data_IF_651312317330
#
_entry.id   IF_651312317330
#
_cell.length_a   1.000
_cell.length_b   1.000
_cell.length_c   1.000
_cell.angle_alpha   90.00
_cell.angle_beta   90.00
_cell.angle_gamma   90.00
#
_symmetry.space_group_name_H-M   'P 1'
#
loop_
_entity.id
_entity.type
_entity.pdbx_description
1 polymer ?
#
# COMPACT_ATOMS: atom_id res chain seq x y z
N UNK A 1 8.28 13.63 -25.54
CA UNK A 1 7.75 12.63 -24.27
C UNK A 1 6.66 13.49 -24.11
N UNK A 2 5.29 11.82 -24.00
CA UNK A 2 4.01 12.74 -23.25
C UNK A 2 3.81 12.24 -22.04
N UNK A 3 4.17 13.45 -21.02
CA UNK A 3 3.97 13.34 -19.67
C UNK A 3 2.89 12.13 -19.37
N UNK A 4 2.94 10.88 -18.90
CA UNK A 4 1.76 10.49 -18.74
C UNK A 4 1.04 11.03 -17.04
N UNK A 5 -0.18 11.25 -17.31
CA UNK A 5 -0.48 12.27 -16.00
C UNK A 5 -0.59 11.34 -14.89
N UNK A 6 -0.10 11.49 -13.54
CA UNK A 6 0.30 10.41 -12.52
C UNK A 6 -1.14 10.01 -12.20
N UNK A 7 -1.36 8.62 -12.22
CA UNK A 7 -2.24 7.98 -11.89
C UNK A 7 -2.60 8.16 -10.28
N UNK A 8 -3.74 8.43 -9.73
CA UNK A 8 -4.17 8.86 -8.21
C UNK A 8 -4.82 7.43 -7.84
N UNK A 9 -4.80 6.62 -6.96
CA UNK A 9 -5.59 5.43 -6.19
C UNK A 9 -5.64 5.81 -4.87
N UNK A 10 -7.48 5.71 -4.42
CA UNK A 10 -7.79 5.90 -3.19
C UNK A 10 -8.13 4.58 -2.54
N UNK A 11 -8.35 4.82 -1.38
CA UNK A 11 -8.61 3.78 -0.55
C UNK A 11 -9.41 4.35 0.79
N UNK A 12 -10.88 3.39 0.88
CA UNK A 12 -12.18 3.90 2.13
C UNK A 12 -12.52 2.94 1.93
N UNK A 13 -12.45 2.05 3.54
CA UNK A 13 -13.76 0.90 3.79
C UNK A 13 -14.50 1.46 4.86
N UNK A 14 -15.73 1.45 4.86
CA UNK A 14 -16.80 2.11 5.67
C UNK A 14 -17.11 0.67 6.29
N UNK A 15 -16.86 -0.07 6.05
CA UNK A 15 -17.07 -1.37 6.73
C UNK A 15 -16.11 -1.83 8.08
N UNK A 16 -14.89 -0.79 8.07
CA UNK A 16 -13.87 -1.20 8.97
C UNK A 16 -13.65 0.04 9.29
N UNK A 17 -15.04 1.51 9.50
CA UNK A 17 -14.76 2.64 10.46
C UNK A 17 -13.87 3.80 9.53
N UNK A 18 -13.81 3.76 7.89
CA UNK A 18 -12.83 5.22 7.56
C UNK A 18 -14.06 5.99 7.46
N UNK A 19 -13.62 6.99 8.12
CA UNK A 19 -14.55 8.24 7.71
C UNK A 19 -13.95 9.43 6.30
N UNK A 20 -12.51 9.20 6.34
CA UNK A 20 -11.95 9.17 5.23
C UNK A 20 -11.16 8.46 4.06
N UNK A 21 -11.04 8.95 2.94
CA UNK A 21 -10.23 8.61 2.49
C UNK A 21 -8.64 8.74 1.89
N UNK A 22 -8.06 7.53 2.05
CA UNK A 22 -6.69 7.70 1.99
C UNK A 22 -5.82 7.69 0.57
N UNK A 23 -5.50 8.36 -0.24
CA UNK A 23 -4.88 8.63 -1.40
C UNK A 23 -3.42 8.75 -1.29
N UNK A 24 -3.01 7.85 -2.70
CA UNK A 24 -1.38 8.18 -2.92
C UNK A 24 -1.50 8.26 -4.88
N UNK A 25 -0.89 9.35 -4.98
CA UNK A 25 -0.23 9.98 -6.64
C UNK A 25 0.92 8.49 -6.48
N UNK A 26 0.68 8.07 -7.76
CA UNK A 26 1.42 6.71 -8.47
C UNK A 26 2.13 7.64 -9.81
N UNK A 27 3.59 6.96 -9.85
CA UNK A 27 4.05 7.40 -11.17
C UNK A 27 4.14 5.93 -12.11
N UNK A 28 4.75 6.25 -13.22
CA UNK A 28 4.09 5.11 -14.44
C UNK A 28 5.25 3.93 -14.50
N UNK A 29 6.19 3.76 -13.62
CA UNK A 29 7.31 3.05 -13.18
C UNK A 29 6.79 2.20 -11.98
N UNK A 30 5.71 2.98 -11.36
CA UNK A 30 5.40 1.98 -9.97
C UNK A 30 4.35 1.26 -9.79
N UNK A 31 4.24 0.13 -9.49
CA UNK A 31 2.95 -0.77 -9.68
C UNK A 31 1.96 0.08 -8.96
N UNK A 32 1.03 0.28 -9.48
CA UNK A 32 -0.57 0.76 -9.36
C UNK A 32 -1.44 0.28 -8.48
N UNK A 33 -1.66 0.11 -7.71
CA UNK A 33 -2.22 -0.52 -6.34
C UNK A 33 -4.00 -1.26 -7.47
N UNK A 34 -3.94 -2.87 -6.68
CA UNK A 34 -5.40 -3.26 -7.58
C UNK A 34 -5.99 -3.57 -6.59
N UNK A 35 -7.60 -4.11 -6.96
CA UNK A 35 -8.57 -4.70 -5.94
C UNK A 35 -8.05 -6.01 -5.12
N UNK A 36 -6.78 -6.37 -5.68
CA UNK A 36 -5.65 -7.30 -4.64
C UNK A 36 -5.09 -6.48 -3.60
N UNK A 37 -4.68 -5.29 -3.67
CA UNK A 37 -4.19 -4.81 -2.58
C UNK A 37 -5.54 -4.20 -1.62
N UNK A 38 -6.06 -3.81 -2.22
CA UNK A 38 -7.71 -3.21 -1.19
C UNK A 38 -7.76 -4.59 -0.16
N UNK A 39 -7.97 -5.85 -0.72
CA UNK A 39 -8.33 -7.19 -0.07
C UNK A 39 -7.07 -7.47 0.76
N UNK A 40 -5.71 -7.33 0.05
CA UNK A 40 -4.51 -7.34 1.49
C UNK A 40 -4.62 -5.86 2.43
N UNK A 41 -5.06 -5.02 1.99
CA UNK A 41 -5.72 -3.90 3.56
C UNK A 41 -6.78 -4.48 4.33
N UNK A 42 -7.44 -5.06 3.70
CA UNK A 42 -8.55 -5.87 4.49
C UNK A 42 -8.34 -6.36 5.90
N UNK A 43 -7.81 -7.48 4.94
CA UNK A 43 -6.66 -8.96 5.39
C UNK A 43 -5.95 -8.22 6.88
N UNK A 44 -5.06 -7.62 6.55
CA UNK A 44 -3.85 -6.96 7.50
C UNK A 44 -4.73 -6.15 8.44
N UNK A 45 -5.84 -4.98 8.20
CA UNK A 45 -6.34 -4.07 9.31
C UNK A 45 -6.81 -5.18 10.06
N UNK A 46 -7.86 -6.18 9.68
CA UNK A 46 -8.63 -7.24 10.42
C UNK A 46 -7.28 -8.03 11.18
N UNK A 47 -6.52 -8.61 10.92
CA UNK A 47 -5.42 -9.42 11.28
C UNK A 47 -5.01 -8.24 12.67
N UNK A 48 -5.19 -7.13 12.47
CA UNK A 48 -4.09 -5.87 13.26
C UNK A 48 -5.32 -5.64 14.80
N UNK A 49 -6.66 -5.87 14.20
CA UNK A 49 -7.46 -5.60 15.31
C UNK A 49 -7.86 -6.65 16.25
N UNK A 50 -7.28 -7.78 15.82
CA UNK A 50 -7.73 -9.12 16.93
C UNK A 50 -6.33 -9.87 17.55
N UNK A 51 -5.05 -8.57 17.77
CA UNK A 51 -4.36 -8.89 19.10
C UNK A 51 -4.03 -7.61 19.52
N UNK A 52 -2.99 -7.92 20.40
CA UNK A 52 -1.76 -6.61 20.92
C UNK A 52 -1.06 -5.71 19.43
N UNK A 53 -1.32 -4.46 19.78
CA UNK A 53 -1.25 -3.94 18.58
C UNK A 53 0.68 -4.44 18.09
N UNK A 54 1.01 -4.58 17.12
CA UNK A 54 2.70 -4.77 17.27
C UNK A 54 3.27 -3.33 16.92
N UNK A 55 4.55 -2.95 17.27
CA UNK A 55 4.94 -1.89 17.78
C UNK A 55 5.75 -1.55 15.86
N UNK A 56 5.81 -2.49 15.19
CA UNK A 56 6.73 -2.11 13.97
C UNK A 56 6.01 -3.38 12.95
N UNK A 57 5.81 -2.71 11.71
CA UNK A 57 5.39 -3.72 10.30
C UNK A 57 6.43 -3.26 9.86
N UNK A 58 6.83 -4.00 8.84
CA UNK A 58 7.39 -4.03 7.38
C UNK A 58 6.75 -4.55 6.27
N UNK A 59 6.78 -3.51 5.55
CA UNK A 59 5.74 -3.58 4.31
C UNK A 59 7.07 -4.09 2.81
N UNK A 60 7.00 -5.07 2.59
CA UNK A 60 7.80 -5.83 1.70
C UNK A 60 7.41 -5.73 0.23
N UNK A 61 8.16 -4.94 -0.71
CA UNK A 61 7.81 -4.93 -1.93
C UNK A 61 6.88 -3.76 -1.94
N UNK A 62 6.80 -2.47 -1.32
CA UNK A 62 5.89 -1.54 -0.92
C UNK A 62 5.21 -0.57 -2.40
N UNK A 63 5.64 -0.48 -3.59
CA UNK A 63 5.48 -0.04 -4.57
C UNK A 63 4.57 0.80 -4.26
N UNK A 64 3.63 1.73 -4.31
CA UNK A 64 3.04 2.98 -4.16
C UNK A 64 2.93 3.10 -2.82
N UNK A 65 3.23 2.46 -1.59
CA UNK A 65 3.62 2.54 -0.80
C UNK A 65 1.99 2.74 0.03
N UNK A 66 1.06 2.66 -0.35
CA UNK A 66 -0.67 2.74 -0.23
C UNK A 66 -0.75 1.78 1.40
N UNK A 67 -0.06 0.51 1.23
CA UNK A 67 -0.06 -0.27 2.21
C UNK A 67 -0.11 0.11 3.92
N UNK A 68 1.70 0.88 3.43
CA UNK A 68 2.05 1.34 4.73
C UNK A 68 1.25 2.47 5.27
N UNK A 69 0.95 3.49 4.25
CA UNK A 69 0.48 4.56 4.84
C UNK A 69 -0.85 4.29 5.21
N UNK A 70 -1.57 3.63 4.38
CA UNK A 70 -2.99 3.16 5.28
C UNK A 70 -2.87 2.55 6.72
N UNK A 71 -1.88 1.80 6.80
CA UNK A 71 -1.52 0.81 8.15
C UNK A 71 -1.37 1.82 9.05
N UNK A 72 -0.31 2.88 8.90
CA UNK A 72 0.27 4.14 9.68
C UNK A 72 -1.01 5.57 10.16
N UNK A 73 -1.80 5.26 9.17
CA UNK A 73 -2.72 6.40 9.50
C UNK A 73 -3.44 5.70 10.43
N UNK A 74 -4.07 4.38 10.30
CA UNK A 74 -5.32 3.75 10.90
C UNK A 74 -4.91 3.21 12.56
N UNK A 75 -3.53 2.80 12.21
CA UNK A 75 -3.39 2.21 13.82
C UNK A 75 -2.37 3.15 14.47
N UNK A 76 -1.92 3.39 15.97
CA UNK A 76 -1.68 4.29 16.65
C UNK A 76 -0.19 4.64 16.60
N UNK A 77 -0.10 6.44 16.99
CA UNK A 77 1.06 7.11 16.80
C UNK A 77 2.29 6.09 17.06
N UNK A 78 2.35 4.92 17.79
CA UNK A 78 3.59 4.34 18.34
C UNK A 78 3.74 3.26 16.62
N UNK A 79 2.88 2.43 15.82
CA UNK A 79 3.31 1.76 14.97
C UNK A 79 3.93 2.72 13.78
N UNK A 80 5.29 2.14 13.79
CA UNK A 80 6.33 2.25 12.50
C UNK A 80 6.34 1.47 11.95
N UNK A 81 6.18 1.81 10.47
CA UNK A 81 6.18 1.15 9.14
C UNK A 81 7.29 1.57 8.36
N UNK A 82 8.12 0.46 8.24
CA UNK A 82 9.39 0.36 7.42
C UNK A 82 8.90 -0.16 5.57
N UNK A 83 8.84 1.00 4.66
CA UNK A 83 8.81 0.58 3.53
C UNK A 83 10.49 -0.37 2.93
N UNK A 84 10.23 -1.63 1.93
CA UNK A 84 11.19 -1.68 1.41
C UNK A 84 11.05 -2.14 0.04
N UNK A 85 12.05 -1.52 -0.96
CA UNK A 85 11.49 -1.43 -2.25
C UNK A 85 12.96 -1.86 -3.03
N UNK A 86 12.75 -3.00 -3.75
CA UNK A 86 13.56 -3.36 -4.64
C UNK A 86 13.50 -2.67 -6.04
N UNK A 87 14.55 -1.83 -6.31
CA UNK A 87 14.56 -1.38 -7.67
C UNK A 87 14.53 -2.53 -8.62
N UNK A 88 13.89 -2.27 -9.31
CA UNK A 88 13.43 -3.00 -10.81
C UNK A 88 14.66 -3.29 -11.28
N UNK A 89 15.75 -4.25 -11.89
CA UNK A 89 16.65 -4.50 -12.95
C UNK A 89 15.94 -3.85 -13.76
N UNK A 90 16.58 -2.86 -14.68
CA UNK A 90 16.16 -2.45 -15.90
C UNK A 90 16.24 -3.64 -16.79
N UNK A 91 15.09 -3.79 -17.23
CA UNK A 91 15.11 -4.76 -18.49
C UNK A 91 15.04 -6.21 -18.71
N UNK A 92 14.54 -6.87 -17.34
CA UNK A 92 14.42 -8.41 -17.30
C UNK A 92 13.28 -8.75 -18.16
N UNK A 93 13.14 -9.34 -19.31
CA UNK A 93 12.14 -9.56 -20.00
C UNK A 93 11.22 -10.53 -19.12
N UNK A 94 9.84 -9.80 -18.96
CA UNK A 94 8.73 -11.04 -18.92
C UNK A 94 8.73 -12.31 -19.73
N UNK A 95 8.85 -13.50 -18.91
CA UNK A 95 8.62 -14.48 -19.14
C UNK A 95 7.06 -14.71 -19.40
N UNK A 96 6.27 -14.41 -20.58
CA UNK A 96 4.99 -15.37 -20.67
C UNK A 96 5.07 -16.32 -20.55
N UNK A 97 3.83 -17.65 -19.91
CA UNK A 97 3.53 -18.95 -20.10
C UNK A 97 3.70 -19.15 -21.41
#
# INVERSE_FOLDING_TARGET
MTATAPLEFSYRDKKLGDTQAVSVVTAPDVFHPTSTTVLLLRAARRALAHGPPPRTVLDLGCGSGIVGVVLAKIHHPRLCVRPERRRGAAGAPQRRP
#
